data_IF_569045375821
#
_entry.id   IF_569045375821
#
_cell.length_a   1.000
_cell.length_b   1.000
_cell.length_c   1.000
_cell.angle_alpha   90.00
_cell.angle_beta   90.00
_cell.angle_gamma   90.00
#
_symmetry.space_group_name_H-M   'P 1'
#
loop_
_entity.id
_entity.type
_entity.pdbx_description
1 polymer ?
#
# COMPACT_ATOMS: atom_id res chain seq x y z
N UNK A 1 23.06 10.06 14.66
CA UNK A 1 22.59 9.20 13.37
C UNK A 1 21.41 9.50 12.71
N UNK A 2 21.80 10.22 11.38
CA UNK A 2 20.43 10.41 10.53
C UNK A 2 19.47 9.48 10.94
N UNK A 3 18.13 9.63 11.55
CA UNK A 3 16.62 8.69 11.62
C UNK A 3 15.96 9.05 10.35
N UNK A 4 16.38 8.33 9.13
CA UNK A 4 16.15 8.11 7.67
C UNK A 4 15.10 7.41 7.69
N UNK A 5 13.96 8.84 7.63
CA UNK A 5 12.15 7.46 7.39
C UNK A 5 12.09 6.68 6.77
N UNK A 6 12.76 6.11 6.04
CA UNK A 6 12.76 5.07 5.16
C UNK A 6 14.16 4.17 4.56
N UNK A 7 15.28 4.26 5.23
CA UNK A 7 16.63 3.84 5.23
C UNK A 7 16.29 2.22 5.71
N UNK A 8 16.54 1.17 4.63
CA UNK A 8 16.15 -0.10 4.75
C UNK A 8 14.82 -0.42 4.68
N UNK A 9 14.12 -0.06 3.45
CA UNK A 9 12.95 -0.43 3.34
C UNK A 9 12.79 -1.29 2.53
N UNK A 10 11.82 -2.30 1.94
CA UNK A 10 12.50 -3.15 1.38
C UNK A 10 10.39 -3.70 0.63
N UNK A 11 10.50 -4.01 -0.50
CA UNK A 11 9.32 -4.28 -1.17
C UNK A 11 8.59 -5.87 -0.39
N UNK A 12 7.81 -5.73 -0.08
CA UNK A 12 7.25 -6.75 1.05
C UNK A 12 5.66 -7.64 0.39
N UNK A 13 5.13 -7.26 -0.66
CA UNK A 13 4.56 -7.40 -1.95
C UNK A 13 5.14 -7.44 -3.07
N UNK A 14 5.39 -8.64 -3.56
CA UNK A 14 5.86 -9.34 -4.93
C UNK A 14 4.86 -9.96 -6.04
N UNK A 15 5.06 -9.20 -7.02
CA UNK A 15 4.13 -10.31 -8.09
C UNK A 15 5.31 -10.88 -8.77
N UNK A 16 5.16 -11.97 -8.75
CA UNK A 16 6.35 -13.01 -9.18
C UNK A 16 6.26 -13.06 -10.73
N UNK A 17 4.83 -13.66 -10.75
CA UNK A 17 3.91 -13.84 -12.07
C UNK A 17 2.75 -13.26 -12.71
N UNK A 18 2.14 -12.77 -13.36
CA UNK A 18 0.91 -12.41 -13.52
C UNK A 18 0.22 -13.12 -12.41
N UNK A 19 0.06 -14.40 -12.10
CA UNK A 19 -1.13 -15.50 -11.48
C UNK A 19 -0.27 -15.57 -10.42
N UNK A 20 0.77 -14.95 -9.70
CA UNK A 20 1.57 -15.08 -8.63
C UNK A 20 1.75 -13.98 -7.58
N UNK A 21 0.99 -13.61 -6.46
CA UNK A 21 1.89 -12.99 -5.82
C UNK A 21 1.81 -13.30 -4.31
N UNK A 22 3.24 -12.48 -3.73
CA UNK A 22 3.47 -13.42 -2.71
C UNK A 22 4.08 -11.93 -1.94
N UNK A 23 3.38 -12.09 -0.54
CA UNK A 23 3.23 -11.19 0.74
C UNK A 23 3.86 -11.73 1.75
N UNK A 24 5.11 -11.43 2.51
CA UNK A 24 6.28 -11.88 3.21
C UNK A 24 6.38 -10.94 4.58
N UNK A 25 7.05 -11.34 5.40
CA UNK A 25 7.00 -11.02 6.52
C UNK A 25 8.67 -11.75 7.34
N UNK A 26 9.37 -11.31 8.21
CA UNK A 26 10.47 -11.96 8.66
C UNK A 26 11.88 -11.61 8.50
N UNK A 27 12.67 -12.71 7.45
CA UNK A 27 13.94 -12.70 6.90
C UNK A 27 14.02 -12.11 5.82
N UNK A 28 14.47 -11.12 5.43
CA UNK A 28 14.79 -10.45 4.11
C UNK A 28 15.42 -11.43 2.89
N UNK A 29 16.42 -11.90 3.77
CA UNK A 29 17.45 -13.07 2.64
C UNK A 29 16.56 -14.42 2.17
N UNK A 30 15.75 -14.61 2.98
CA UNK A 30 14.89 -15.91 3.30
C UNK A 30 13.74 -15.68 2.27
N UNK A 31 13.24 -14.47 2.36
CA UNK A 31 12.07 -14.25 0.85
C UNK A 31 12.67 -13.80 -0.08
N UNK A 32 14.06 -13.07 -0.16
CA UNK A 32 14.62 -13.04 -1.42
C UNK A 32 15.00 -14.59 -2.17
N UNK A 33 15.40 -15.30 -1.71
CA UNK A 33 15.75 -16.47 -1.83
C UNK A 33 14.92 -17.75 -2.71
N UNK A 34 13.12 -17.13 -2.10
CA UNK A 34 12.32 -17.72 -2.54
C UNK A 34 11.34 -17.28 -3.48
N UNK A 35 11.68 -15.90 -3.35
CA UNK A 35 10.81 -15.43 -4.48
C UNK A 35 11.92 -15.43 -5.95
N UNK A 36 13.16 -15.61 -5.83
CA UNK A 36 14.44 -15.61 -7.09
C UNK A 36 13.83 -17.13 -7.37
N UNK A 37 13.62 -18.25 -6.17
CA UNK A 37 13.56 -19.42 -7.01
C UNK A 37 12.64 -20.02 -7.92
N UNK A 38 11.42 -18.99 -7.32
CA UNK A 38 10.01 -19.22 -7.51
C UNK A 38 9.85 -18.45 -9.29
N UNK A 39 11.26 -17.26 -9.36
CA UNK A 39 11.27 -16.79 -11.02
C UNK A 39 11.72 -17.91 -11.50
N UNK A 40 12.99 -18.44 -10.96
CA UNK A 40 13.86 -19.31 -12.14
C UNK A 40 13.30 -20.48 -12.22
N UNK A 41 12.04 -20.89 -11.84
CA UNK A 41 11.40 -22.34 -11.75
C UNK A 41 10.07 -22.28 -12.63
N UNK A 42 9.52 -21.26 -12.61
CA UNK A 42 7.79 -20.81 -12.63
C UNK A 42 7.13 -20.30 -14.50
N UNK A 43 7.06 -20.84 -15.18
CA UNK A 43 7.18 -20.91 -16.37
C UNK A 43 5.98 -19.09 -16.42
N UNK A 44 6.99 -18.40 -17.49
CA UNK A 44 6.36 -16.74 -17.53
C UNK A 44 4.77 -16.47 -18.57
N UNK A 45 4.42 -17.56 -18.26
CA UNK A 45 2.80 -18.02 -19.07
C UNK A 45 2.17 -16.63 -17.92
N UNK A 46 0.79 -16.66 -18.67
CA UNK A 46 -0.75 -15.84 -17.58
C UNK A 46 -1.11 -16.87 -16.50
N UNK A 47 -1.04 -18.07 -16.79
CA UNK A 47 -1.69 -19.04 -15.68
C UNK A 47 -0.55 -20.09 -15.38
N UNK A 48 -1.01 -20.28 -14.20
CA UNK A 48 -0.44 -21.90 -13.60
C UNK A 48 -0.63 -23.47 -14.42
N UNK A 49 0.11 -23.69 -15.08
CA UNK A 49 0.23 -25.20 -15.73
C UNK A 49 -0.47 -26.01 -15.00
N UNK A 50 -0.69 -27.25 -15.32
CA UNK A 50 -1.11 -28.36 -14.17
C UNK A 50 -0.38 -29.25 -13.37
N UNK A 51 1.43 -28.61 -12.88
CA UNK A 51 2.11 -29.19 -12.64
C UNK A 51 2.81 -28.02 -11.63
N UNK A 52 1.98 -27.98 -10.42
CA UNK A 52 2.25 -26.55 -9.56
C UNK A 52 3.31 -27.48 -8.08
N UNK A 53 3.75 -28.46 -8.82
CA UNK A 53 4.65 -29.14 -7.25
C UNK A 53 6.28 -28.06 -7.32
N UNK A 54 6.56 -27.44 -8.17
CA UNK A 54 7.59 -26.84 -8.00
C UNK A 54 6.91 -25.52 -7.00
N UNK A 55 6.26 -24.77 -7.33
CA UNK A 55 5.39 -23.96 -6.51
C UNK A 55 5.45 -24.38 -5.15
N UNK A 56 4.85 -25.18 -4.73
CA UNK A 56 4.55 -26.00 -3.36
C UNK A 56 6.08 -26.39 -2.49
N UNK A 57 6.63 -27.00 -3.39
CA UNK A 57 8.14 -27.34 -2.75
C UNK A 57 8.77 -26.08 -2.19
N UNK A 58 8.82 -25.05 -3.31
CA UNK A 58 9.59 -23.83 -2.88
C UNK A 58 9.00 -23.22 -1.98
N UNK A 59 7.83 -22.73 -1.55
CA UNK A 59 6.96 -22.47 -0.38
C UNK A 59 7.23 -23.20 0.78
N UNK A 60 7.02 -24.46 0.58
CA UNK A 60 7.27 -25.20 2.06
C UNK A 60 8.72 -25.37 2.31
N UNK A 61 9.57 -25.17 1.56
CA UNK A 61 11.19 -24.87 2.10
C UNK A 61 11.29 -23.37 2.86
N UNK A 62 10.34 -22.95 3.14
CA UNK A 62 10.39 -21.60 4.48
C UNK A 62 10.81 -21.86 5.76
N UNK A 63 12.19 -20.89 5.81
CA UNK A 63 12.78 -21.44 6.87
C UNK A 63 11.63 -20.57 8.35
N UNK A 64 12.77 -21.14 9.53
CA UNK A 64 11.75 -20.56 10.75
C UNK A 64 11.31 -19.17 10.81
N UNK A 65 11.91 -18.16 10.63
CA UNK A 65 12.27 -16.98 10.84
C UNK A 65 11.34 -16.11 9.79
N UNK A 66 10.28 -16.56 8.74
CA UNK A 66 9.95 -16.13 7.79
C UNK A 66 9.01 -16.41 7.81
N UNK A 67 7.30 -15.99 7.48
CA UNK A 67 6.03 -15.78 6.66
C UNK A 67 5.77 -15.55 5.62
N UNK A 68 5.11 -16.56 5.13
CA UNK A 68 4.47 -15.89 3.21
C UNK A 68 3.16 -16.46 3.58
N UNK A 69 2.43 -16.11 2.47
CA UNK A 69 1.13 -15.77 1.85
C UNK A 69 1.45 -15.57 0.36
N UNK A 70 1.07 -16.62 -0.24
CA UNK A 70 1.40 -16.73 -1.82
C UNK A 70 0.04 -16.90 -1.84
N UNK A 71 -0.68 -16.14 -2.74
CA UNK A 71 -1.96 -15.63 -3.95
C UNK A 71 -1.97 -16.30 -4.67
N UNK A 72 -2.68 -17.28 -5.73
CA UNK A 72 -2.45 -18.01 -6.93
C UNK A 72 -3.96 -17.97 -7.41
N UNK A 73 -3.69 -16.63 -8.86
CA UNK A 73 -4.74 -17.31 -9.91
C UNK A 73 -5.12 -18.56 -10.48
N UNK A 74 -5.82 -19.06 -10.61
CA UNK A 74 -6.26 -20.28 -10.96
C UNK A 74 -7.97 -20.20 -11.75
N UNK A 75 -8.36 -19.88 -12.96
CA UNK A 75 -9.37 -19.96 -13.18
C UNK A 75 -9.85 -18.37 -12.79
N UNK A 76 -11.41 -18.53 -12.58
CA UNK A 76 -11.50 -17.54 -12.02
C UNK A 76 -11.90 -17.24 -9.96
N UNK A 77 -10.53 -18.15 -9.38
CA UNK A 77 -10.23 -18.43 -8.14
C UNK A 77 -8.72 -17.72 -7.92
N UNK A 78 -8.83 -17.54 -7.03
CA UNK A 78 -7.67 -17.31 -5.54
C UNK A 78 -7.52 -18.08 -4.85
N UNK A 79 -6.49 -18.70 -5.12
CA UNK A 79 -5.57 -20.00 -3.70
C UNK A 79 -4.68 -19.51 -2.92
N UNK A 80 -5.12 -19.01 -1.91
CA UNK A 80 -3.73 -19.00 -0.90
C UNK A 80 -3.06 -19.66 -0.59
N UNK A 81 -1.99 -20.37 -0.52
CA UNK A 81 -0.65 -20.94 0.39
C UNK A 81 0.12 -20.02 1.08
N UNK A 82 0.09 -20.81 2.78
CA UNK A 82 0.33 -20.53 3.82
C UNK A 82 1.46 -20.68 4.14
N UNK A 83 2.83 -20.57 4.51
CA UNK A 83 3.83 -21.01 5.26
C UNK A 83 3.84 -20.55 6.54
N UNK A 84 3.66 -20.97 7.46
CA UNK A 84 3.99 -20.24 9.07
C UNK A 84 3.23 -19.49 9.54
N UNK A 85 1.94 -18.68 8.68
CA UNK A 85 0.87 -17.92 8.84
C UNK A 85 -0.48 -18.55 8.85
N UNK A 86 -1.07 -18.73 9.64
CA UNK A 86 -2.70 -18.93 9.21
C UNK A 86 -3.51 -17.48 9.10
N UNK A 87 -4.53 -17.92 8.38
CA UNK A 87 -5.68 -16.84 8.10
C UNK A 87 -6.68 -17.27 9.40
N UNK A 88 -7.47 -16.07 9.36
CA UNK A 88 -8.99 -15.90 9.92
C UNK A 88 -10.07 -15.54 9.18
N UNK A 89 -11.32 -15.60 9.76
CA UNK A 89 -12.18 -15.05 9.11
C UNK A 89 -13.14 -13.72 9.78
N UNK A 90 -13.56 -13.45 9.11
CA UNK A 90 -14.54 -11.74 9.37
C UNK A 90 -15.69 -11.88 8.08
N UNK A 91 -16.42 -11.98 8.86
CA UNK A 91 -18.08 -11.96 7.74
C UNK A 91 -17.53 -12.58 6.37
N UNK A 92 -17.40 -13.85 6.00
CA UNK A 92 -17.01 -14.51 5.38
C UNK A 92 -16.15 -14.60 4.38
N UNK A 93 -15.00 -13.12 4.68
CA UNK A 93 -13.90 -13.50 4.44
C UNK A 93 -12.59 -13.59 4.91
N UNK A 94 -11.36 -14.23 4.61
CA UNK A 94 -10.19 -15.13 4.58
C UNK A 94 -9.53 -13.70 4.70
N UNK A 95 -9.08 -13.46 5.83
CA UNK A 95 -7.89 -12.65 6.13
C UNK A 95 -6.22 -13.09 6.29
N UNK A 96 -5.08 -12.78 5.95
CA UNK A 96 -4.01 -13.08 6.52
C UNK A 96 -3.28 -12.20 6.96
N UNK A 97 -2.72 -12.16 7.67
CA UNK A 97 -2.09 -10.82 9.04
C UNK A 97 -0.74 -11.94 8.90
N UNK A 98 0.95 -11.08 8.51
CA UNK A 98 2.00 -11.56 8.77
C UNK A 98 2.90 -10.76 9.59
N UNK A 99 3.74 -11.16 10.19
CA UNK A 99 4.78 -10.07 10.78
C UNK A 99 4.07 -9.08 12.66
N UNK A 100 5.43 -8.61 12.81
CA UNK A 100 5.39 -7.65 14.13
C UNK A 100 3.82 -6.87 14.33
N UNK A 101 3.12 -6.28 13.45
CA UNK A 101 2.07 -5.55 13.29
C UNK A 101 0.80 -6.28 13.04
N UNK A 102 1.05 -7.75 13.09
CA UNK A 102 -0.33 -8.44 13.08
C UNK A 102 -1.38 -8.51 13.73
N UNK A 103 -0.80 -8.43 15.34
CA UNK A 103 -1.73 -8.69 16.37
C UNK A 103 -2.60 -6.93 16.50
N UNK A 104 -1.67 -5.90 16.32
CA UNK A 104 -2.29 -4.93 15.96
C UNK A 104 -3.52 -4.37 15.17
N UNK A 105 -2.85 -4.67 14.40
CA UNK A 105 -4.19 -4.90 13.12
C UNK A 105 -5.56 -5.82 13.41
N UNK A 106 -5.10 -6.94 13.37
CA UNK A 106 -6.23 -8.00 13.88
C UNK A 106 -7.57 -7.80 14.70
N UNK A 107 -6.89 -6.80 15.98
CA UNK A 107 -7.21 -6.03 16.80
C UNK A 107 -8.33 -4.90 16.47
N UNK A 108 -7.81 -4.05 15.40
CA UNK A 108 -8.36 -3.01 14.97
C UNK A 108 -9.51 -3.79 13.85
N UNK A 109 -9.36 -4.79 12.90
CA UNK A 109 -10.37 -5.31 11.94
C UNK A 109 -11.32 -6.13 12.77
N UNK A 110 -10.99 -6.05 14.26
CA UNK A 110 -12.18 -6.86 14.85
C UNK A 110 -13.39 -5.58 16.00
N UNK A 111 -12.29 -4.28 15.69
CA UNK A 111 -12.98 -3.43 16.61
C UNK A 111 -13.77 -2.72 15.01
N UNK A 112 -13.23 -2.33 13.90
CA UNK A 112 -14.11 -1.83 12.68
C UNK A 112 -14.20 -2.77 11.70
N UNK A 113 -15.34 -3.94 11.87
CA UNK A 113 -15.41 -4.91 10.72
C UNK A 113 -16.25 -4.20 9.07
N UNK A 114 -16.66 -3.14 9.42
CA UNK A 114 -17.54 -2.80 8.75
C UNK A 114 -16.42 -1.93 7.45
N UNK A 115 -15.07 -1.84 7.61
CA UNK A 115 -14.48 -1.44 7.43
C UNK A 115 -14.44 -2.62 5.59
N UNK A 116 -14.47 -4.13 5.94
CA UNK A 116 -14.54 -5.19 5.24
C UNK A 116 -15.69 -5.20 4.30
N UNK A 117 -15.59 -4.58 2.92
CA UNK A 117 -16.73 -4.44 2.06
C UNK A 117 -17.33 -5.79 2.03
N UNK A 118 -18.79 -5.85 2.52
CA UNK A 118 -19.84 -6.77 2.33
C UNK A 118 -20.32 -7.38 0.99
N UNK A 119 -19.80 -6.27 -0.63
CA UNK A 119 -20.34 -6.29 -1.59
C UNK A 119 -18.83 -5.64 -2.52
N UNK A 120 -18.78 -6.09 -3.62
CA UNK A 120 -17.89 -5.13 -4.39
C UNK A 120 -18.03 -4.78 -6.02
N UNK A 121 -17.91 -3.70 -6.18
CA UNK A 121 -17.79 -3.48 -7.46
C UNK A 121 -17.77 -4.17 -8.35
N UNK A 122 -18.16 -4.32 -9.89
CA UNK A 122 -17.58 -5.01 -11.25
C UNK A 122 -16.13 -4.48 -11.34
N UNK A 123 -15.69 -3.11 -11.31
CA UNK A 123 -14.70 -2.21 -11.41
C UNK A 123 -13.43 -2.93 -10.03
N UNK A 124 -13.94 -3.10 -9.08
CA UNK A 124 -13.02 -3.10 -7.88
C UNK A 124 -12.51 -2.47 -7.24
N UNK A 125 -12.95 -1.19 -7.67
CA UNK A 125 -12.61 0.44 -6.99
C UNK A 125 -12.99 0.26 -5.26
N UNK A 126 -14.11 0.00 -5.26
CA UNK A 126 -14.59 0.01 -3.76
C UNK A 126 -13.67 -1.07 -2.79
N UNK A 127 -12.76 -2.13 -3.32
CA UNK A 127 -11.83 -2.83 -3.17
C UNK A 127 -10.88 -2.15 -2.83
N UNK A 128 -10.43 -1.29 -3.56
CA UNK A 128 -8.96 -0.89 -3.73
C UNK A 128 -8.69 0.28 -3.16
N UNK A 129 -9.96 1.44 -2.86
CA UNK A 129 -10.31 1.84 -2.13
C UNK A 129 -10.23 2.11 -0.51
N UNK A 130 -10.80 0.97 -0.08
CA UNK A 130 -10.64 0.22 0.92
C UNK A 130 -9.28 -0.05 1.81
N UNK A 131 -8.78 -0.83 0.77
CA UNK A 131 -6.93 -1.22 0.73
C UNK A 131 -6.38 -0.20 1.47
N UNK A 132 -6.61 1.06 0.14
CA UNK A 132 -5.78 2.24 0.76
C UNK A 132 -6.04 3.02 2.07
N UNK A 133 -7.38 2.87 2.62
CA UNK A 133 -7.86 3.68 3.84
C UNK A 133 -7.60 2.22 4.95
N UNK A 134 -7.11 1.25 4.80
CA UNK A 134 -6.62 0.07 5.70
C UNK A 134 -4.59 0.57 5.86
N UNK A 135 -3.97 0.92 5.04
CA UNK A 135 -2.81 1.41 4.39
C UNK A 135 -2.72 2.58 5.34
N UNK A 136 -3.63 3.56 4.99
CA UNK A 136 -3.47 5.03 5.59
C UNK A 136 -3.71 5.08 7.34
N UNK A 137 -4.02 3.65 7.73
CA UNK A 137 -4.75 3.76 9.36
C UNK A 137 -3.47 3.71 9.58
N UNK A 138 -2.70 1.96 9.44
CA UNK A 138 -1.30 1.64 9.82
C UNK A 138 -0.46 2.92 9.66
N UNK A 139 0.26 4.02 8.53
CA UNK A 139 0.64 5.11 8.51
C UNK A 139 0.13 5.95 9.93
N UNK A 140 -1.33 6.39 10.14
CA UNK A 140 -1.88 7.03 11.54
C UNK A 140 -1.24 6.72 12.40
N UNK A 141 -0.98 4.76 12.50
CA UNK A 141 -0.19 4.13 14.05
C UNK A 141 1.34 4.77 14.15
N UNK A 142 2.24 4.89 13.13
CA UNK A 142 2.92 5.46 12.60
C UNK A 142 3.17 6.46 13.15
N UNK A 143 2.74 7.47 12.50
CA UNK A 143 2.43 8.99 13.26
C UNK A 143 2.27 9.70 14.19
N UNK A 144 1.92 8.06 15.30
CA UNK A 144 1.92 8.62 16.80
C UNK A 144 3.03 7.37 17.74
N UNK A 145 3.72 7.15 16.81
CA UNK A 145 5.12 6.50 17.26
C UNK A 145 4.88 5.20 17.54
N UNK A 146 3.86 4.12 17.07
CA UNK A 146 3.68 2.63 16.83
C UNK A 146 3.94 2.03 15.60
N UNK A 147 4.86 2.73 14.70
CA UNK A 147 5.05 1.78 13.90
C UNK A 147 6.73 1.66 13.53
N UNK A 148 7.53 2.39 13.23
CA UNK A 148 8.83 2.09 12.63
C UNK A 148 9.75 1.52 13.55
N UNK A 149 9.50 1.86 15.03
CA UNK A 149 10.15 1.42 16.27
C UNK A 149 9.71 -0.06 16.11
N UNK A 150 8.69 -0.48 15.68
CA UNK A 150 8.18 -1.94 16.02
C UNK A 150 8.51 -2.53 14.29
N UNK A 151 9.18 -1.95 13.71
CA UNK A 151 10.37 -2.43 12.15
C UNK A 151 8.57 -2.63 11.31
N UNK A 152 7.67 -1.77 11.24
CA UNK A 152 6.71 -1.65 10.07
C UNK A 152 6.79 0.03 9.79
N UNK A 153 6.17 0.18 8.47
CA UNK A 153 5.90 1.41 8.46
C UNK A 153 6.87 2.26 6.72
N UNK A 154 6.52 3.10 6.67
CA UNK A 154 7.47 4.14 6.03
C UNK A 154 6.50 4.41 4.73
N UNK A 155 6.39 3.58 4.18
CA UNK A 155 5.34 3.03 2.74
C UNK A 155 4.35 2.03 2.78
N UNK A 156 3.76 1.93 1.72
CA UNK A 156 2.56 1.06 1.68
C UNK A 156 2.36 0.24 0.06
N UNK A 157 2.22 -0.68 -0.28
CA UNK A 157 1.93 -1.31 -1.18
C UNK A 157 0.44 -1.83 -1.23
N UNK A 158 -0.15 -1.89 -2.41
CA UNK A 158 -1.78 -2.45 -2.53
C UNK A 158 -1.60 -3.37 -3.56
N UNK A 159 -1.70 -4.46 -4.18
CA UNK A 159 -2.13 -5.14 -4.93
C UNK A 159 -3.40 -5.72 -5.28
N UNK A 160 -3.70 -6.04 -6.39
CA UNK A 160 -5.39 -6.26 -6.75
C UNK A 160 -5.05 -7.25 -7.91
N UNK A 161 -6.59 -8.35 -7.83
CA UNK A 161 -6.70 -9.18 -9.48
C UNK A 161 -7.10 -8.49 -10.31
N UNK A 162 -7.24 -8.49 -11.76
CA UNK A 162 -7.73 -8.29 -13.01
C UNK A 162 -7.63 -9.33 -13.93
N UNK A 163 -8.36 -9.66 -14.81
CA UNK A 163 -8.29 -10.51 -16.03
C UNK A 163 -7.06 -10.93 -16.51
N UNK A 164 -6.09 -9.70 -16.69
CA UNK A 164 -4.60 -10.02 -16.91
C UNK A 164 -3.63 -10.93 -16.43
N UNK A 165 -4.29 -10.83 -15.20
CA UNK A 165 -2.96 -11.18 -13.30
C UNK A 165 -3.37 -9.89 -12.32
N UNK A 166 -2.47 -10.19 -11.62
CA UNK A 166 -2.18 -9.03 -10.31
C UNK A 166 -2.08 -7.92 -10.89
N UNK A 167 -2.13 -6.89 -10.03
CA UNK A 167 -1.62 -5.83 -10.77
C UNK A 167 -1.36 -4.53 -9.33
N UNK A 168 -0.46 -3.97 -9.09
CA UNK A 168 -0.45 -3.01 -8.05
C UNK A 168 -1.04 -1.76 -8.78
N UNK A 169 -1.45 -0.73 -6.71
CA UNK A 169 -1.94 0.23 -7.29
C UNK A 169 0.02 1.26 -7.75
N UNK A 170 -0.05 2.21 -8.70
CA UNK A 170 0.48 2.84 -8.69
C UNK A 170 0.45 4.19 -9.09
N UNK A 171 1.62 5.05 -8.87
CA UNK A 171 1.34 6.51 -8.97
C UNK A 171 0.55 7.14 -7.75
N UNK A 172 0.58 6.62 -6.74
CA UNK A 172 -0.34 7.00 -5.08
C UNK A 172 0.84 8.09 -4.81
N UNK A 173 -0.40 9.00 -4.38
CA UNK A 173 -0.14 10.20 -3.61
C UNK A 173 -0.41 10.34 -2.37
N UNK A 174 0.09 9.66 -1.49
CA UNK A 174 -0.66 9.92 0.44
C UNK A 174 -0.15 11.34 0.71
N UNK A 175 -1.36 12.03 1.44
CA UNK A 175 -0.66 13.32 2.16
C UNK A 175 -1.20 12.68 3.83
N UNK A 176 -0.77 13.02 4.70
CA UNK A 176 -1.14 13.20 5.91
C UNK A 176 -1.13 14.22 6.36
N UNK A 177 -2.20 14.99 6.93
CA UNK A 177 -2.37 16.88 7.64
C UNK A 177 -3.14 16.54 8.83
N UNK A 178 -2.26 17.38 9.71
CA UNK A 178 -3.03 17.61 11.35
C UNK A 178 -4.21 18.58 10.85
N UNK A 179 -4.88 18.51 11.44
CA UNK A 179 -6.15 19.85 11.70
C UNK A 179 -6.60 20.18 12.96
N UNK A 180 -6.06 21.73 12.88
CA UNK A 180 -6.20 22.53 13.87
C UNK A 180 -8.05 22.79 14.60
N UNK A 181 -8.40 23.40 16.03
CA UNK A 181 -9.40 23.26 16.27
C UNK A 181 -9.98 24.77 15.48
N UNK A 182 -8.93 25.93 14.90
CA UNK A 182 -10.11 26.94 14.27
C UNK A 182 -10.07 26.37 12.63
N UNK A 183 -9.70 25.27 12.50
CA UNK A 183 -10.22 24.29 11.11
C UNK A 183 -9.04 24.41 10.08
N UNK A 184 -7.92 25.06 10.12
CA UNK A 184 -6.06 25.61 9.42
C UNK A 184 -6.07 24.22 9.43
N UNK A 185 -5.25 23.59 8.56
CA UNK A 185 -4.31 22.32 8.93
C UNK A 185 -2.83 22.46 8.31
N UNK A 186 -2.19 21.71 8.93
CA UNK A 186 -0.68 21.86 8.29
C UNK A 186 -0.40 20.46 8.02
N UNK A 187 0.48 20.09 7.70
CA UNK A 187 1.55 19.05 7.23
C UNK A 187 1.79 18.18 8.23
N UNK A 188 1.53 16.58 8.25
CA UNK A 188 1.55 15.81 9.47
C UNK A 188 3.36 15.66 9.65
N UNK A 189 3.81 15.49 8.09
CA UNK A 189 5.75 15.35 8.67
C UNK A 189 5.40 14.00 7.71
N UNK A 190 4.41 13.37 7.53
CA UNK A 190 4.27 11.47 6.81
C UNK A 190 3.44 12.00 4.95
N UNK A 191 4.06 12.43 4.65
CA UNK A 191 3.15 12.46 3.27
C UNK A 191 4.17 11.48 2.29
N UNK A 192 3.92 11.51 1.17
CA UNK A 192 4.65 10.49 -0.27
C UNK A 192 3.60 10.94 -1.23
N UNK A 193 5.11 10.84 -2.31
CA UNK A 193 4.24 9.60 -3.54
C UNK A 193 5.29 8.45 -3.86
N UNK A 194 4.39 7.45 -4.03
CA UNK A 194 5.00 6.28 -5.01
C UNK A 194 4.51 5.92 -6.30
N UNK A 195 5.81 5.24 -6.64
CA UNK A 195 5.44 5.12 -8.30
C UNK A 195 6.37 3.47 -8.72
N UNK A 196 6.15 2.87 -9.11
CA UNK A 196 6.83 1.60 -9.77
C UNK A 196 7.89 2.62 -11.16
N UNK A 197 9.20 1.52 -11.62
CA UNK A 197 10.06 2.19 -12.37
C UNK A 197 10.39 0.39 -12.77
N UNK A 198 9.89 0.29 -13.81
CA UNK A 198 10.22 -1.56 -13.97
C UNK A 198 8.78 -2.23 -12.84
N UNK A 199 9.93 -2.78 -12.35
CA UNK A 199 10.14 -3.65 -10.89
C UNK A 199 10.33 -2.63 -9.57
N UNK A 200 10.93 -1.52 -9.50
CA UNK A 200 11.93 -1.04 -8.36
C UNK A 200 10.66 -0.19 -8.51
N UNK A 201 10.30 0.10 -7.22
CA UNK A 201 9.62 1.45 -6.32
C UNK A 201 10.24 2.63 -6.09
N UNK A 202 9.81 3.82 -6.28
CA UNK A 202 10.49 4.89 -5.54
C UNK A 202 9.06 5.58 -4.84
N UNK A 203 9.64 5.93 -3.82
CA UNK A 203 9.14 6.32 -2.49
C UNK A 203 9.45 7.75 -2.53
N UNK A 204 8.56 8.76 -2.39
CA UNK A 204 9.52 10.01 -2.95
C UNK A 204 8.53 10.93 -1.55
N UNK A 205 9.32 11.30 -0.34
CA UNK A 205 8.56 12.00 0.67
C UNK A 205 9.09 13.68 0.93
N UNK A 206 7.41 14.08 0.81
CA UNK A 206 7.06 15.32 0.84
C UNK A 206 7.87 16.44 1.95
N UNK A 207 8.37 15.69 2.44
CA UNK A 207 9.07 16.55 4.12
C UNK A 207 9.56 15.93 5.23
N UNK A 208 10.95 16.65 5.65
CA UNK A 208 11.38 17.72 5.37
C UNK A 208 12.60 17.57 4.39
N UNK A 209 13.23 16.68 4.02
CA UNK A 209 14.79 16.69 3.37
C UNK A 209 14.29 15.98 1.81
N UNK A 210 12.85 16.53 1.56
CA UNK A 210 12.36 16.09 -0.09
C UNK A 210 13.20 15.12 -0.79
N UNK A 211 13.21 13.95 0.14
CA UNK A 211 13.82 12.34 -0.01
C UNK A 211 13.39 11.49 -0.92
N UNK A 212 13.90 11.08 -2.36
CA UNK A 212 13.13 9.86 -2.87
C UNK A 212 13.88 8.62 -2.63
N UNK A 213 13.76 7.65 -2.50
CA UNK A 213 14.09 6.26 -2.41
C UNK A 213 13.80 5.08 -2.94
N UNK A 214 14.88 4.42 -3.52
CA UNK A 214 14.60 3.79 -4.63
C UNK A 214 14.76 2.42 -4.07
N UNK A 215 13.68 1.72 -3.69
CA UNK A 215 12.99 0.37 -3.00
C UNK A 215 13.11 -0.62 -4.19
N UNK A 216 15.02 -1.24 -4.24
CA UNK A 216 14.77 -2.04 -5.34
C UNK A 216 13.99 -3.70 -4.95
N UNK A 217 13.16 -4.33 -6.13
CA UNK A 217 12.83 -5.57 -6.21
C UNK A 217 14.22 -6.49 -6.31
N UNK A 218 13.27 -8.04 -5.92
CA UNK A 218 14.53 -8.87 -5.80
C UNK A 218 14.12 -9.35 -7.34
N UNK A 219 13.04 -9.09 -8.34
CA UNK A 219 13.01 -9.19 -9.57
C UNK A 219 13.37 -8.37 -10.61
N UNK A 220 13.61 -8.87 -11.86
CA UNK A 220 14.21 -7.56 -13.05
C UNK A 220 15.23 -7.28 -12.71
N UNK A 221 15.52 -6.43 -14.33
CA UNK A 221 16.69 -5.47 -13.47
C UNK A 221 16.19 -4.70 -13.51
N UNK A 222 17.23 -3.56 -12.68
CA UNK A 222 16.78 -1.67 -12.19
C UNK A 222 16.62 -1.54 -13.49
N UNK A 223 15.37 -0.74 -13.57
CA UNK A 223 15.39 0.33 -14.18
C UNK A 223 15.98 1.63 -14.13
N UNK A 224 16.47 2.75 -14.79
CA UNK A 224 16.78 4.07 -14.43
C UNK A 224 15.37 4.61 -14.80
N UNK A 225 15.07 5.60 -13.93
CA UNK A 225 14.61 6.55 -14.05
C UNK A 225 14.65 7.55 -15.27
N UNK A 226 13.84 8.60 -16.32
CA UNK A 226 14.17 9.87 -17.01
C UNK A 226 14.82 10.37 -15.92
N UNK A 227 15.42 11.32 -17.18
CA UNK A 227 15.96 12.50 -16.83
C UNK A 227 15.18 13.81 -16.45
N UNK A 228 14.06 13.53 -16.95
CA UNK A 228 13.22 14.52 -16.41
C UNK A 228 11.79 13.95 -16.78
N UNK A 229 10.67 13.60 -15.65
CA UNK A 229 9.64 14.14 -15.91
C UNK A 229 8.17 14.65 -15.02
N UNK A 230 7.12 14.90 -15.73
CA UNK A 230 6.24 15.26 -14.97
C UNK A 230 4.88 14.29 -14.84
N UNK A 231 4.34 13.50 -13.55
CA UNK A 231 3.80 12.50 -13.37
C UNK A 231 2.84 12.88 -12.85
N UNK A 232 1.28 12.81 -12.76
CA UNK A 232 0.20 12.46 -11.87
C UNK A 232 -0.54 11.53 -11.77
N UNK A 233 -0.80 11.81 -10.06
CA UNK A 233 -1.00 10.23 -9.34
C UNK A 233 -2.37 10.18 -9.92
N UNK A 234 -2.56 8.65 -10.17
CA UNK A 234 -3.65 7.64 -10.18
C UNK A 234 -4.24 7.64 -8.95
N UNK A 235 -3.80 7.79 -8.27
CA UNK A 235 -4.63 7.90 -6.46
C UNK A 235 -4.30 8.69 -6.08
N UNK A 236 -5.08 9.86 -5.29
CA UNK A 236 -4.50 10.76 -3.67
C UNK A 236 -5.72 9.97 -2.74
N UNK A 237 -4.70 10.31 -1.81
CA UNK A 237 -5.01 10.14 -0.65
C UNK A 237 -4.51 10.76 0.63
N UNK A 238 -6.24 11.64 1.08
CA UNK A 238 -5.75 12.54 2.48
C UNK A 238 -6.38 11.50 3.34
N UNK A 239 -5.51 11.98 4.71
CA UNK A 239 -5.57 11.70 5.91
C UNK A 239 -6.00 12.98 6.70
N UNK A 240 -6.81 12.98 7.32
CA UNK A 240 -7.03 14.16 8.48
C UNK A 240 -6.46 13.66 9.90
N UNK A 241 -5.67 14.23 10.77
CA UNK A 241 -5.87 14.08 11.91
C UNK A 241 -6.09 15.09 13.07
N UNK A 242 -7.41 14.45 13.33
CA UNK A 242 -8.57 15.86 13.91
C UNK A 242 -7.90 15.78 15.86
N UNK A 243 -7.84 17.49 15.85
CA UNK A 243 -7.71 17.48 17.24
C UNK A 243 -7.91 16.61 18.88
N UNK A 244 -9.01 15.77 18.79
CA UNK A 244 -9.76 14.95 19.31
C UNK A 244 -9.00 13.15 19.29
N UNK A 245 -7.83 13.08 17.77
CA UNK A 245 -7.62 12.00 18.09
C UNK A 245 -8.10 11.30 16.86
N UNK A 246 -9.17 11.81 16.47
CA UNK A 246 -9.98 10.97 15.10
C UNK A 246 -9.12 11.30 13.87
N UNK A 247 -9.35 10.27 12.97
CA UNK A 247 -9.35 10.60 11.70
C UNK A 247 -10.18 10.41 10.71
N UNK A 248 -10.25 11.01 9.64
CA UNK A 248 -10.80 11.56 8.36
C UNK A 248 -9.89 10.82 7.10
N UNK A 249 -10.87 10.30 6.63
CA UNK A 249 -10.12 9.25 5.37
C UNK A 249 -10.66 9.97 4.38
N UNK A 250 -10.03 10.39 2.74
CA UNK A 250 -10.70 10.41 2.01
C UNK A 250 -9.52 10.10 0.57
N UNK A 251 -10.41 9.18 0.20
CA UNK A 251 -9.51 8.81 -1.01
C UNK A 251 -9.80 8.90 -2.57
N UNK A 252 -9.51 9.19 -3.25
CA UNK A 252 -9.94 9.61 -4.81
C UNK A 252 -8.98 9.00 -6.17
N UNK A 253 -9.91 7.94 -6.91
CA UNK A 253 -9.44 7.47 -7.87
C UNK A 253 -9.31 8.30 -9.54
N UNK A 254 -7.99 9.01 -10.32
CA UNK A 254 -7.92 9.59 -11.14
C UNK A 254 -8.25 8.85 -12.24
N UNK A 255 -8.85 8.77 -13.21
CA UNK A 255 -9.19 8.07 -14.58
C UNK A 255 -8.04 8.58 -15.78
N UNK A 256 -6.92 7.99 -16.64
CA UNK A 256 -5.89 8.01 -17.00
C UNK A 256 -6.20 8.66 -18.27
N UNK A 257 -7.19 9.77 -18.71
CA UNK A 257 -7.81 10.82 -19.66
C UNK A 257 -8.55 11.93 -18.91
N UNK A 258 -8.17 12.00 -17.79
CA UNK A 258 -8.41 12.84 -16.86
C UNK A 258 -7.33 14.54 -16.57
N UNK A 259 -7.75 15.31 -17.06
CA UNK A 259 -6.33 16.51 -16.33
C UNK A 259 -6.63 16.48 -14.92
N UNK A 260 -5.51 16.21 -13.73
CA UNK A 260 -5.84 16.27 -12.28
C UNK A 260 -4.80 17.50 -12.11
N UNK A 261 -5.42 18.76 -11.21
CA UNK A 261 -4.30 20.02 -10.65
C UNK A 261 -3.07 18.78 -9.65
N UNK A 262 -3.40 17.72 -9.11
CA UNK A 262 -2.29 17.46 -8.33
C UNK A 262 -1.17 16.63 -9.75
N UNK A 263 0.24 16.77 -9.42
CA UNK A 263 1.39 16.28 -10.07
C UNK A 263 2.47 16.25 -9.16
N UNK A 264 3.71 15.19 -9.51
CA UNK A 264 4.82 15.80 -9.53
C UNK A 264 6.00 15.84 -10.08
N UNK A 265 7.48 15.99 -9.88
CA UNK A 265 7.95 16.32 -10.99
C UNK A 265 9.27 16.01 -10.52
N UNK A 266 9.97 15.41 -11.61
CA UNK A 266 10.97 14.32 -11.45
C UNK A 266 12.67 15.43 -12.15
N UNK A 267 13.79 15.18 -11.69
CA UNK A 267 15.31 15.78 -12.48
C UNK A 267 16.10 13.83 -11.70
N UNK A 268 16.19 13.16 -13.13
CA UNK A 268 16.82 12.00 -12.67
C UNK A 268 16.36 11.10 -11.63
N UNK A 269 15.15 11.13 -11.21
CA UNK A 269 14.51 10.46 -10.56
C UNK A 269 14.77 10.79 -8.92
N UNK A 270 14.96 11.73 -8.67
CA UNK A 270 15.16 12.84 -7.47
C UNK A 270 13.54 13.69 -7.65
N UNK A 271 13.14 14.23 -6.96
CA UNK A 271 11.68 14.71 -6.76
C UNK A 271 12.28 16.30 -6.62
N UNK A 272 11.75 16.99 -7.43
CA UNK A 272 12.30 18.10 -7.98
C UNK A 272 11.14 19.61 -7.32
N UNK A 273 9.99 18.75 -7.69
CA UNK A 273 8.57 20.02 -7.18
C UNK A 273 7.51 18.83 -7.22
N UNK A 274 6.38 19.59 -6.54
CA UNK A 274 5.34 18.65 -6.71
C UNK A 274 4.06 19.85 -6.48
N UNK A 275 3.03 19.47 -6.61
CA UNK A 275 1.47 20.51 -6.37
C UNK A 275 0.23 19.67 -6.33
N UNK A 276 -0.37 20.40 -5.52
CA UNK A 276 -1.67 19.34 -5.19
C UNK A 276 -3.01 20.49 -5.46
N UNK A 277 -3.90 19.33 -5.69
CA UNK A 277 -5.08 19.83 -5.92
C UNK A 277 -5.72 20.62 -4.23
N UNK A 278 -5.43 21.94 -4.04
CA UNK A 278 -5.34 22.50 -2.99
C UNK A 278 -7.45 22.93 -3.00
N UNK A 279 -7.86 22.61 -4.06
CA UNK A 279 -9.32 23.32 -3.89
C UNK A 279 -9.91 21.90 -3.13
N UNK A 280 -9.35 20.73 -3.66
CA UNK A 280 -10.03 19.45 -3.35
C UNK A 280 -9.84 19.38 -1.74
N UNK A 281 -7.92 19.10 -1.06
CA UNK A 281 -8.21 19.40 0.12
C UNK A 281 -8.67 20.20 1.04
N UNK A 282 -9.01 21.34 0.73
CA UNK A 282 -9.80 22.47 1.35
C UNK A 282 -11.03 22.05 1.63
N UNK A 283 -11.87 21.37 0.68
CA UNK A 283 -13.31 20.82 1.02
C UNK A 283 -13.13 19.41 1.71
N UNK A 284 -12.19 18.67 1.46
CA UNK A 284 -11.78 17.56 2.97
C UNK A 284 -12.05 18.00 4.40
N UNK A 285 -10.87 18.91 4.10
CA UNK A 285 -10.75 19.70 5.49
C UNK A 285 -12.01 20.55 5.67
N UNK A 286 -12.69 20.81 5.35
CA UNK A 286 -14.18 21.27 5.97
C UNK A 286 -14.96 20.34 6.56
N UNK A 287 -15.26 19.00 5.61
CA UNK A 287 -15.79 17.77 6.03
C UNK A 287 -15.11 17.34 7.41
N UNK A 288 -14.10 17.31 7.63
CA UNK A 288 -13.56 16.95 8.77
C UNK A 288 -13.17 18.00 9.51
N UNK A 289 -13.41 19.07 9.57
CA UNK A 289 -14.08 19.80 10.45
C UNK A 289 -15.33 19.93 11.39
N UNK A 290 -16.70 19.58 9.66
CA UNK A 290 -17.56 19.43 10.69
C UNK A 290 -17.84 18.35 11.51
N UNK A 291 -16.97 17.18 11.23
CA UNK A 291 -16.96 15.89 12.74
C UNK A 291 -16.54 16.44 14.00
N UNK A 292 -15.61 17.10 13.50
CA UNK A 292 -15.05 17.49 14.80
C UNK A 292 -16.49 18.40 16.35
N UNK A 293 -16.91 19.66 15.41
CA UNK A 293 -18.36 20.14 15.70
C UNK A 293 -19.12 19.08 16.21
N UNK A 294 -19.59 17.94 15.01
CA UNK A 294 -20.79 17.22 15.19
C UNK A 294 -20.78 16.10 16.54
N UNK A 295 -19.28 15.49 16.70
CA UNK A 295 -18.81 14.43 17.77
C UNK A 295 -19.22 13.22 17.05
N UNK A 296 -19.75 12.49 16.63
CA UNK A 296 -19.65 11.06 16.17
C UNK A 296 -19.49 10.55 15.27
N UNK A 297 -18.71 9.44 14.73
CA UNK A 297 -18.09 8.80 13.58
C UNK A 297 -18.78 8.38 12.18
N UNK A 298 -17.93 8.35 11.31
CA UNK A 298 -18.69 7.65 10.10
C UNK A 298 -19.54 7.93 9.28
N UNK A 299 -19.42 8.76 8.30
CA UNK A 299 -20.50 8.96 7.18
C UNK A 299 -19.93 8.62 5.99
N UNK A 300 -20.17 7.64 5.38
CA UNK A 300 -20.21 6.83 4.17
C UNK A 300 -20.67 8.46 2.99
N UNK A 301 -19.78 9.12 2.20
CA UNK A 301 -20.24 9.10 1.06
C UNK A 301 -20.10 8.52 -0.18
N UNK A 302 -20.85 7.78 -0.41
CA UNK A 302 -20.81 7.59 -2.02
C UNK A 302 -21.13 8.00 -3.00
N UNK A 303 -20.53 8.50 -4.27
CA UNK A 303 -20.61 9.26 -5.75
C UNK A 303 -21.06 7.91 -6.35
#
# INVERSE_FOLDING_TARGET
MDNDYAAGLTQKLIIVRPYLLIAWAGLRREATRIVEALDAALPRTKQLEEHPEALFEILNSCSEGTEIVALVIAGSSIFPFCARTRGFEIDDKRVYLLGSGAGDFFSFLQECPELVPSQEQADGLLARTTMLRFAARAMAFQIIGKGLENSWGGGFEVAFPTPDGFQKIDRLMFRAWKLERDGTYEYSGHSFFSRYVGHDLLLSCFNPEEKTYLIKSPLGESSMPEAHETIWPEWTFELFILPTGQLVEAARYHPPHRPVSDFVEYSHGALVGWHWDKAHVDDVARQAAAFVAEGVGFKRQSY
#
